data_IF_595000834548
#
_entry.id   IF_595000834548
#
_cell.length_a   1.000
_cell.length_b   1.000
_cell.length_c   1.000
_cell.angle_alpha   90.00
_cell.angle_beta   90.00
_cell.angle_gamma   90.00
#
_symmetry.space_group_name_H-M   'P 1'
#
loop_
_entity.id
_entity.type
_entity.pdbx_description
1 polymer ?
#
# COMPACT_ATOMS: atom_id res chain seq x y z
N UNK A 1 -35.61 15.27 2.96
CA UNK A 1 -35.45 14.22 2.70
C UNK A 1 -33.90 14.48 2.41
N UNK A 2 -32.74 13.44 2.98
CA UNK A 2 -31.15 13.38 2.63
C UNK A 2 -31.04 12.82 1.28
N UNK A 3 -30.34 13.13 0.72
CA UNK A 3 -29.83 13.01 -0.93
C UNK A 3 -28.45 12.86 -0.30
N UNK A 4 -28.00 11.97 -1.02
CA UNK A 4 -26.26 11.45 -1.06
C UNK A 4 -26.11 12.02 -2.25
N UNK A 5 -24.52 12.70 -2.31
CA UNK A 5 -24.10 13.21 -3.47
C UNK A 5 -23.28 12.05 -4.15
N UNK A 6 -23.78 12.12 -5.36
CA UNK A 6 -22.93 11.07 -6.26
C UNK A 6 -21.19 11.20 -6.62
N UNK A 7 -21.19 12.20 -6.32
CA UNK A 7 -19.46 12.52 -6.39
C UNK A 7 -18.09 12.10 -5.10
N UNK A 8 -19.26 12.38 -4.35
CA UNK A 8 -18.58 12.70 -2.71
C UNK A 8 -19.16 11.84 -1.44
N UNK A 9 -20.36 11.46 -1.68
CA UNK A 9 -20.79 10.29 -0.65
C UNK A 9 -21.61 11.39 0.32
N UNK A 10 -21.56 12.69 0.47
CA UNK A 10 -22.02 13.44 1.49
C UNK A 10 -23.26 13.73 1.49
N UNK A 11 -24.14 13.40 2.38
CA UNK A 11 -25.29 13.85 2.70
C UNK A 11 -25.43 15.00 3.25
N UNK A 12 -26.29 15.60 2.10
CA UNK A 12 -27.02 16.92 2.06
C UNK A 12 -28.65 17.11 2.77
N UNK A 13 -28.28 18.04 3.00
CA UNK A 13 -29.62 18.97 2.49
C UNK A 13 -30.59 19.06 1.68
N UNK A 14 -31.87 18.87 1.42
CA UNK A 14 -32.27 18.98 -0.19
C UNK A 14 -32.96 20.19 -0.81
N UNK A 15 -32.23 21.20 0.14
CA UNK A 15 -32.14 22.63 -0.10
C UNK A 15 -31.31 22.83 -1.11
N UNK A 16 -29.72 22.13 -0.73
CA UNK A 16 -28.22 22.30 -1.18
C UNK A 16 -27.91 21.51 -2.66
N UNK A 17 -29.36 20.37 -2.62
CA UNK A 17 -28.64 19.90 -4.47
C UNK A 17 -28.88 20.30 -5.05
N UNK A 18 -28.18 20.42 -6.13
CA UNK A 18 -28.25 20.69 -8.05
C UNK A 18 -28.74 19.22 -8.91
N UNK A 19 -29.65 19.38 -9.46
CA UNK A 19 -29.63 18.13 -10.63
C UNK A 19 -28.67 18.57 -11.45
N UNK A 20 -28.28 17.59 -12.18
CA UNK A 20 -27.67 17.74 -13.19
C UNK A 20 -27.79 16.74 -14.63
N UNK A 21 -27.73 17.22 -16.08
CA UNK A 21 -27.43 16.55 -16.98
C UNK A 21 -26.65 16.99 -17.92
N UNK A 22 -26.11 15.81 -18.80
CA UNK A 22 -25.32 16.24 -19.88
C UNK A 22 -23.98 15.46 -19.79
N UNK A 23 -23.52 15.23 -20.96
CA UNK A 23 -22.25 14.30 -21.39
C UNK A 23 -20.85 14.88 -20.48
N UNK A 24 -20.38 16.28 -20.49
CA UNK A 24 -19.96 16.49 -19.99
C UNK A 24 -19.52 16.38 -18.12
N UNK A 25 -20.85 16.49 -17.31
CA UNK A 25 -21.03 16.28 -16.22
C UNK A 25 -20.85 14.77 -15.85
N UNK A 26 -21.10 13.76 -16.92
CA UNK A 26 -20.65 12.16 -16.54
C UNK A 26 -19.59 12.00 -16.41
N UNK A 27 -18.86 12.41 -17.81
CA UNK A 27 -17.51 12.56 -17.63
C UNK A 27 -16.28 13.15 -16.44
N UNK A 28 -17.00 14.25 -16.29
CA UNK A 28 -16.48 14.69 -14.41
C UNK A 28 -16.83 13.98 -13.77
N UNK A 29 -17.84 13.05 -13.43
CA UNK A 29 -17.82 12.21 -12.78
C UNK A 29 -17.49 11.15 -12.51
N UNK A 30 -17.63 10.42 -13.86
CA UNK A 30 -16.89 8.94 -13.79
C UNK A 30 -15.67 9.30 -13.89
N UNK A 31 -14.59 10.35 -14.12
CA UNK A 31 -13.14 11.17 -14.06
C UNK A 31 -12.96 10.40 -12.25
N UNK A 32 -13.80 11.24 -11.97
CA UNK A 32 -13.82 11.32 -10.27
C UNK A 32 -14.32 10.09 -8.69
N UNK A 33 -15.25 9.31 -9.59
CA UNK A 33 -15.53 8.58 -9.13
C UNK A 33 -15.53 7.09 -10.01
N UNK A 34 -14.93 6.72 -10.92
CA UNK A 34 -14.91 5.70 -11.80
C UNK A 34 -16.59 4.99 -12.03
N UNK A 35 -17.32 6.02 -11.84
CA UNK A 35 -18.95 5.03 -12.09
C UNK A 35 -19.08 5.67 -13.48
N UNK A 36 -19.65 4.52 -14.25
CA UNK A 36 -20.43 5.03 -15.52
C UNK A 36 -22.30 5.45 -14.72
N UNK A 37 -22.26 6.58 -15.22
CA UNK A 37 -23.80 7.13 -14.54
C UNK A 37 -24.43 7.16 -15.64
N UNK A 38 -25.79 6.63 -15.79
CA UNK A 38 -26.82 6.46 -16.99
C UNK A 38 -27.33 7.28 -17.40
N UNK A 39 -28.49 8.31 -16.68
CA UNK A 39 -29.56 9.13 -17.15
C UNK A 39 -29.34 10.43 -16.20
N UNK A 40 -29.25 10.11 -15.04
CA UNK A 40 -29.21 11.47 -13.75
C UNK A 40 -29.02 11.19 -12.46
N UNK A 41 -27.98 12.55 -11.71
CA UNK A 41 -27.97 12.03 -10.46
C UNK A 41 -27.61 13.52 -9.85
N UNK A 42 -27.38 13.26 -8.45
CA UNK A 42 -27.15 14.58 -7.36
C UNK A 42 -25.75 14.77 -7.16
N UNK A 43 -25.83 16.28 -7.50
CA UNK A 43 -24.32 16.49 -6.80
C UNK A 43 -24.37 17.81 -5.62
N UNK A 44 -23.60 17.66 -4.85
CA UNK A 44 -23.01 18.94 -3.77
C UNK A 44 -22.72 20.11 -4.40
N UNK A 45 -22.84 21.52 -3.91
CA UNK A 45 -22.54 22.46 -4.48
C UNK A 45 -20.81 22.32 -4.48
N UNK A 46 -20.25 21.98 -3.31
CA UNK A 46 -18.42 22.02 -3.54
C UNK A 46 -18.26 21.04 -4.73
N UNK A 47 -18.88 19.84 -4.92
CA UNK A 47 -18.65 18.91 -6.61
C UNK A 47 -18.52 19.90 -7.67
N UNK A 48 -19.93 20.69 -7.97
CA UNK A 48 -20.28 21.61 -8.65
C UNK A 48 -19.80 22.57 -9.04
N UNK A 49 -18.79 23.31 -7.75
CA UNK A 49 -17.76 24.48 -8.10
C UNK A 49 -16.41 23.76 -8.97
N UNK A 50 -16.09 22.37 -8.17
CA UNK A 50 -15.10 21.49 -8.99
C UNK A 50 -15.36 21.14 -10.46
N UNK A 51 -16.12 21.10 -10.81
CA UNK A 51 -16.77 20.78 -12.23
C UNK A 51 -16.41 22.03 -13.21
N UNK A 52 -17.09 23.63 -12.31
CA UNK A 52 -16.61 24.26 -13.10
C UNK A 52 -15.52 25.03 -13.02
N UNK A 53 -14.46 23.94 -12.28
CA UNK A 53 -13.16 24.73 -12.73
C UNK A 53 -12.35 23.51 -13.47
N UNK A 54 -12.84 22.58 -13.85
CA UNK A 54 -12.70 21.21 -15.04
C UNK A 54 -12.89 21.89 -16.09
N UNK A 55 -14.25 22.06 -16.26
CA UNK A 55 -14.79 22.40 -17.58
C UNK A 55 -14.17 23.39 -17.92
N UNK A 56 -13.68 24.55 -17.41
CA UNK A 56 -12.46 25.38 -18.17
C UNK A 56 -11.11 25.04 -19.07
N UNK A 57 -11.04 23.90 -18.36
CA UNK A 57 -9.58 23.25 -18.51
C UNK A 57 -9.44 23.39 -19.74
N UNK A 58 -8.47 23.74 -20.79
CA UNK A 58 -8.22 23.34 -22.39
C UNK A 58 -7.84 22.01 -22.71
N UNK A 59 -7.48 21.78 -22.64
CA UNK A 59 -7.26 19.78 -23.05
C UNK A 59 -8.47 18.99 -23.04
N UNK A 60 -9.69 19.09 -22.25
CA UNK A 60 -11.03 18.29 -21.74
C UNK A 60 -12.09 19.25 -23.27
N UNK A 61 -11.80 20.40 -23.13
CA UNK A 61 -12.85 20.70 -24.63
C UNK A 61 -13.07 19.61 -25.70
N UNK A 62 -11.19 19.30 -26.16
CA UNK A 62 -11.21 19.08 -27.00
C UNK A 62 -11.79 17.82 -27.48
N UNK A 63 -11.75 16.72 -26.41
CA UNK A 63 -12.52 15.24 -25.76
C UNK A 63 -13.51 15.74 -26.83
N UNK A 64 -14.30 16.77 -25.37
CA UNK A 64 -15.91 17.07 -25.31
C UNK A 64 -16.59 17.20 -27.11
N UNK A 65 -16.12 18.36 -27.68
CA UNK A 65 -16.32 18.52 -28.90
C UNK A 65 -16.27 16.97 -29.86
N UNK A 66 -15.96 15.93 -29.60
CA UNK A 66 -15.56 14.96 -30.14
C UNK A 66 -16.04 14.12 -30.13
N UNK A 67 -17.00 13.64 -28.79
CA UNK A 67 -17.84 13.44 -28.01
C UNK A 67 -19.69 14.04 -28.62
N UNK A 68 -19.43 15.08 -28.81
CA UNK A 68 -20.75 15.70 -28.60
C UNK A 68 -21.16 15.67 -30.84
N UNK A 69 -20.00 15.21 -31.47
CA UNK A 69 -20.18 15.33 -33.25
C UNK A 69 -20.30 13.79 -33.11
N UNK A 70 -20.69 12.48 -32.59
CA UNK A 70 -21.51 11.29 -32.60
C UNK A 70 -23.19 11.43 -32.14
N UNK A 71 -23.49 11.96 -31.89
CA UNK A 71 -25.00 11.81 -31.67
C UNK A 71 -26.09 12.53 -31.91
N UNK A 72 -27.03 12.29 -32.53
CA UNK A 72 -27.94 13.02 -33.18
C UNK A 72 -28.95 14.21 -32.39
N UNK A 73 -29.07 15.12 -33.38
CA UNK A 73 -29.81 16.29 -32.16
C UNK A 73 -31.10 16.19 -31.17
N UNK A 74 -31.27 15.16 -30.24
CA UNK A 74 -32.64 15.80 -29.45
C UNK A 74 -32.57 16.76 -28.94
N UNK A 75 -33.20 18.18 -29.77
CA UNK A 75 -33.75 19.47 -29.09
C UNK A 75 -33.86 20.22 -27.71
N UNK A 76 -33.11 21.01 -28.10
CA UNK A 76 -32.76 22.02 -27.11
C UNK A 76 -34.20 22.46 -26.37
N UNK A 77 -34.67 22.00 -25.07
CA UNK A 77 -35.53 23.05 -24.57
C UNK A 77 -34.75 23.27 -22.75
N UNK A 78 -34.52 24.45 -22.98
CA UNK A 78 -35.70 25.96 -22.37
C UNK A 78 -35.69 25.75 -20.43
N UNK A 79 -34.81 26.31 -20.04
CA UNK A 79 -34.73 26.56 -18.97
C UNK A 79 -36.00 27.36 -18.10
N UNK A 80 -36.71 26.60 -17.42
CA UNK A 80 -37.43 27.42 -16.74
C UNK A 80 -37.84 26.98 -15.75
N UNK A 81 -37.11 28.28 -14.26
CA UNK A 81 -37.42 28.04 -12.73
C UNK A 81 -39.34 28.43 -12.90
N UNK A 82 -39.63 27.57 -11.58
CA UNK A 82 -41.40 27.41 -11.05
C UNK A 82 -41.08 26.87 -9.90
N UNK A 83 -41.67 27.65 -9.06
CA UNK A 83 -41.58 26.84 -7.38
C UNK A 83 -42.61 26.37 -7.40
N UNK A 84 -42.67 25.43 -5.89
CA UNK A 84 -44.14 25.87 -5.16
C UNK A 84 -45.32 25.10 -5.79
N UNK A 85 -45.76 24.00 -5.31
CA UNK A 85 -47.08 24.13 -4.01
C UNK A 85 -47.46 22.61 -3.62
N UNK A 86 -47.64 22.26 -2.46
CA UNK A 86 -48.25 21.17 -1.69
C UNK A 86 -49.32 20.32 -2.21
N UNK A 87 -48.62 18.71 -2.11
CA UNK A 87 -50.54 18.93 -1.46
C UNK A 87 -50.01 16.93 -0.50
N UNK A 88 -51.13 16.62 0.22
CA UNK A 88 -50.25 16.09 1.19
C UNK A 88 -51.45 14.74 0.91
N UNK A 89 -50.95 13.87 1.39
CA UNK A 89 -52.41 12.85 1.36
C UNK A 89 -51.64 10.76 1.82
N UNK A 90 -52.33 10.67 2.17
CA UNK A 90 -51.87 9.32 3.44
C UNK A 90 -51.32 7.98 3.35
N UNK A 91 -50.75 7.64 4.11
CA UNK A 91 -49.88 6.88 3.98
C UNK A 91 -51.09 5.41 4.60
N UNK A 92 -51.04 4.58 3.63
CA UNK A 92 -51.46 2.68 4.27
C UNK A 92 -49.77 2.24 4.13
N UNK A 93 -50.02 1.33 5.20
CA UNK A 93 -48.71 0.43 5.50
C UNK A 93 -49.47 -1.05 4.92
N UNK A 94 -48.50 -1.11 3.98
CA UNK A 94 -48.27 -2.68 3.22
C UNK A 94 -46.80 -3.50 4.24
N UNK A 95 -46.58 -4.19 4.54
CA UNK A 95 -45.86 -5.14 5.31
C UNK A 95 -44.48 -5.68 4.09
N UNK A 96 -43.57 -5.25 5.23
CA UNK A 96 -42.49 -5.64 4.94
C UNK A 96 -42.14 -7.24 4.51
N UNK A 97 -42.01 -7.20 2.95
CA UNK A 97 -40.84 -8.07 2.63
C UNK A 97 -39.62 -7.73 2.17
N UNK A 98 -38.56 -8.22 2.70
CA UNK A 98 -36.97 -8.17 2.54
C UNK A 98 -36.73 -8.94 1.09
N UNK A 99 -36.56 -8.16 0.58
CA UNK A 99 -36.33 -8.65 -1.19
C UNK A 99 -35.29 -9.90 -0.95
N UNK A 100 -36.25 -10.80 -1.12
CA UNK A 100 -34.82 -11.86 -1.31
C UNK A 100 -33.91 -11.55 -2.69
N UNK A 101 -32.14 -11.58 -2.60
CA UNK A 101 -31.60 -11.06 -3.08
C UNK A 101 -31.18 -12.25 -3.85
N UNK A 102 -31.70 -12.00 -5.13
CA UNK A 102 -31.91 -13.04 -6.35
C UNK A 102 -30.73 -13.17 -7.30
N UNK A 103 -29.59 -12.26 -6.99
CA UNK A 103 -28.59 -12.33 -8.09
C UNK A 103 -27.36 -12.79 -7.54
N UNK A 104 -27.31 -14.28 -7.42
CA UNK A 104 -26.72 -15.45 -7.08
C UNK A 104 -26.03 -15.75 -8.49
N UNK A 105 -24.51 -15.37 -8.05
CA UNK A 105 -23.96 -15.64 -9.67
C UNK A 105 -22.65 -17.16 -9.12
N UNK A 106 -22.52 -17.90 -9.83
CA UNK A 106 -21.65 -19.53 -9.44
C UNK A 106 -21.08 -19.15 -10.58
N UNK A 107 -19.59 -19.44 -9.91
CA UNK A 107 -18.46 -19.84 -10.06
C UNK A 107 -17.50 -20.66 -10.02
N UNK A 108 -16.53 -20.66 -11.15
CA UNK A 108 -16.26 -22.16 -10.77
C UNK A 108 -14.33 -22.35 -10.29
N UNK A 109 -14.25 -21.69 -8.96
CA UNK A 109 -13.37 -21.51 -8.33
C UNK A 109 -12.65 -22.74 -7.76
N UNK A 110 -11.14 -22.65 -7.21
CA UNK A 110 -10.24 -23.52 -6.50
C UNK A 110 -10.59 -23.45 -5.46
N UNK A 111 -11.52 -24.13 -4.42
CA UNK A 111 -11.98 -23.76 -3.08
C UNK A 111 -11.37 -24.81 -1.99
N UNK A 112 -10.82 -24.00 -1.36
CA UNK A 112 -10.69 -25.04 -0.25
C UNK A 112 -11.40 -25.16 0.49
N UNK A 113 -11.14 -26.67 1.51
CA UNK A 113 -11.68 -26.94 2.52
C UNK A 113 -12.40 -26.13 3.51
N UNK A 114 -13.74 -25.91 3.44
CA UNK A 114 -14.36 -24.96 4.77
C UNK A 114 -15.20 -25.91 5.38
N UNK A 115 -14.47 -25.84 6.57
CA UNK A 115 -15.09 -26.78 8.18
C UNK A 115 -14.81 -25.98 9.20
N UNK A 116 -15.75 -26.43 9.89
CA UNK A 116 -15.77 -25.66 11.58
C UNK A 116 -14.68 -26.43 11.75
N UNK A 117 -14.61 -27.83 11.62
CA UNK A 117 -14.13 -28.50 12.56
C UNK A 117 -12.67 -29.10 12.03
N UNK A 118 -12.00 -28.82 10.63
CA UNK A 118 -11.02 -29.59 10.07
C UNK A 118 -9.91 -28.29 9.62
N UNK A 119 -8.84 -28.40 9.67
CA UNK A 119 -8.09 -26.96 9.48
C UNK A 119 -7.77 -27.16 7.93
N UNK A 120 -7.92 -26.05 7.20
CA UNK A 120 -7.64 -25.57 5.83
C UNK A 120 -6.17 -25.80 5.24
N UNK A 121 -5.44 -26.23 5.90
CA UNK A 121 -3.90 -26.45 5.81
C UNK A 121 -3.60 -27.64 6.05
N UNK A 122 -3.61 -28.44 7.47
CA UNK A 122 -3.31 -29.99 7.46
C UNK A 122 -4.52 -31.05 7.04
N UNK A 123 -5.89 -30.63 6.98
CA UNK A 123 -7.06 -30.95 6.53
C UNK A 123 -7.29 -31.77 8.42
N UNK A 124 -6.65 -32.33 9.17
CA UNK A 124 -6.67 -32.59 10.55
C UNK A 124 -7.94 -32.00 11.29
N UNK A 125 -8.68 -32.81 12.31
CA UNK A 125 -9.50 -32.18 12.72
C UNK A 125 -9.03 -31.73 14.52
N UNK A 126 -9.37 -30.47 14.44
CA UNK A 126 -8.49 -29.29 15.27
C UNK A 126 -10.07 -29.04 16.72
N UNK A 127 -9.07 -29.56 18.07
CA UNK A 127 -9.71 -28.92 19.42
C UNK A 127 -9.86 -27.71 19.45
N UNK A 128 -8.70 -26.86 19.06
CA UNK A 128 -8.20 -25.48 19.07
C UNK A 128 -7.80 -25.05 18.01
N UNK A 129 -9.16 -24.37 17.50
CA UNK A 129 -9.13 -23.15 15.97
C UNK A 129 -8.68 -22.04 15.99
N UNK A 130 -7.69 -21.49 15.38
CA UNK A 130 -8.00 -19.82 14.82
C UNK A 130 -8.64 -19.87 13.62
N UNK A 131 -9.29 -18.85 13.22
CA UNK A 131 -10.18 -18.34 11.89
C UNK A 131 -8.71 -17.68 11.16
N UNK A 132 -8.63 -18.27 9.45
CA UNK A 132 -7.80 -17.65 8.77
C UNK A 132 -8.33 -16.18 8.49
N UNK A 133 -7.05 -15.37 8.66
CA UNK A 133 -7.58 -13.63 8.53
C UNK A 133 -7.98 -13.27 7.10
N UNK A 134 -8.52 -12.06 6.82
CA UNK A 134 -8.89 -12.20 5.87
C UNK A 134 -8.01 -11.21 4.78
N UNK A 135 -6.85 -11.01 5.20
CA UNK A 135 -5.76 -10.66 4.19
C UNK A 135 -5.13 -12.04 3.87
N UNK A 136 -4.75 -12.87 4.84
CA UNK A 136 -4.71 -14.37 4.26
C UNK A 136 -5.57 -15.17 3.24
N UNK A 137 -6.70 -14.69 3.50
CA UNK A 137 -7.46 -15.40 2.12
C UNK A 137 -7.42 -14.72 0.93
N UNK A 138 -7.19 -13.54 1.01
CA UNK A 138 -7.30 -12.47 -0.33
C UNK A 138 -5.80 -13.27 -1.18
N UNK A 139 -4.88 -13.14 -0.25
CA UNK A 139 -3.20 -13.35 -0.64
C UNK A 139 -3.45 -14.69 -0.90
N UNK A 140 -3.80 -15.81 -0.83
CA UNK A 140 -4.10 -16.98 -1.14
C UNK A 140 -4.36 -17.23 -2.28
N UNK A 141 -5.70 -16.60 -2.92
CA UNK A 141 -6.49 -16.45 -3.99
C UNK A 141 -5.41 -15.80 -4.69
N UNK A 142 -4.92 -14.60 -4.80
CA UNK A 142 -3.89 -14.22 -5.41
C UNK A 142 -2.28 -14.66 -5.70
N UNK A 143 -2.08 -15.31 -5.19
CA UNK A 143 -0.83 -16.05 -5.26
C UNK A 143 -0.69 -17.30 -5.85
N UNK A 144 -2.01 -18.45 -5.03
CA UNK A 144 -2.23 -19.88 -5.51
C UNK A 144 -3.58 -19.87 -6.63
N UNK A 145 -4.29 -18.96 -6.66
CA UNK A 145 -5.77 -19.11 -7.19
C UNK A 145 -6.32 -20.24 -6.39
N UNK A 146 -6.58 -20.12 -5.29
CA UNK A 146 -7.12 -20.62 -4.45
C UNK A 146 -8.10 -20.20 -3.43
N UNK A 147 -9.05 -20.35 -3.37
CA UNK A 147 -10.13 -19.52 -2.80
C UNK A 147 -10.67 -20.04 -1.53
N UNK A 148 -10.37 -19.80 -0.14
CA UNK A 148 -10.76 -19.53 1.12
C UNK A 148 -12.30 -19.20 1.29
N UNK A 149 -12.93 -19.79 1.58
CA UNK A 149 -14.27 -19.44 2.35
C UNK A 149 -14.26 -18.45 4.07
N UNK A 150 -15.45 -17.59 3.91
CA UNK A 150 -15.52 -16.84 4.91
C UNK A 150 -15.28 -17.70 5.99
N UNK A 151 -14.67 -17.52 7.31
CA UNK A 151 -14.86 -18.11 8.95
C UNK A 151 -14.33 -19.77 8.76
N UNK A 152 -13.45 -20.27 7.68
CA UNK A 152 -12.44 -20.93 7.74
C UNK A 152 -11.30 -21.01 8.63
N UNK A 153 -11.26 -22.70 9.44
CA UNK A 153 -10.09 -22.75 10.54
C UNK A 153 -8.66 -23.35 10.02
N UNK A 154 -8.00 -22.66 10.84
CA UNK A 154 -6.75 -22.82 11.19
C UNK A 154 -6.23 -23.68 12.19
N UNK A 155 -4.99 -24.67 12.19
CA UNK A 155 -4.32 -25.28 13.52
C UNK A 155 -3.42 -23.77 13.90
N UNK A 156 -3.55 -23.38 15.06
CA UNK A 156 -2.23 -22.99 15.67
C UNK A 156 -0.73 -22.73 14.89
N UNK A 157 -0.27 -23.77 15.07
CA UNK A 157 1.26 -23.99 14.53
C UNK A 157 1.01 -23.83 13.18
N UNK A 158 0.05 -23.63 12.73
CA UNK A 158 -0.05 -22.92 10.94
C UNK A 158 0.19 -21.50 10.55
N UNK A 159 0.09 -20.72 12.41
CA UNK A 159 -0.28 -19.25 12.48
C UNK A 159 0.94 -18.69 13.34
N UNK A 160 1.66 -17.50 12.78
CA UNK A 160 2.42 -16.78 13.50
C UNK A 160 2.24 -15.61 13.62
N UNK A 161 2.29 -14.49 14.93
CA UNK A 161 1.75 -13.64 14.67
C UNK A 161 -0.17 -12.80 14.22
N UNK A 162 -0.38 -13.98 13.87
CA UNK A 162 -1.90 -13.96 13.23
C UNK A 162 -2.18 -13.80 11.86
N UNK A 163 -0.88 -14.54 11.11
CA UNK A 163 -0.78 -14.88 9.51
C UNK A 163 -0.49 -16.54 9.60
N UNK A 164 -0.95 -16.77 8.49
CA UNK A 164 -0.22 -18.05 7.95
C UNK A 164 0.97 -18.09 7.79
N UNK A 165 1.54 -18.84 8.07
CA UNK A 165 3.19 -19.50 7.52
C UNK A 165 3.35 -19.46 6.17
N UNK A 166 4.05 -19.42 5.28
CA UNK A 166 3.82 -19.64 3.92
C UNK A 166 4.71 -20.59 3.33
N UNK A 167 5.67 -21.42 4.08
CA UNK A 167 5.69 -22.98 3.56
C UNK A 167 4.32 -23.91 3.70
N UNK A 168 3.26 -23.36 4.71
CA UNK A 168 1.98 -24.15 4.70
C UNK A 168 0.99 -23.70 3.73
N UNK A 169 1.71 -22.71 3.04
CA UNK A 169 0.55 -22.34 1.76
C UNK A 169 0.48 -23.24 0.75
N UNK A 170 1.48 -23.61 0.15
CA UNK A 170 1.95 -24.35 -0.75
C UNK A 170 1.45 -26.54 -0.43
N UNK A 171 0.87 -25.92 0.94
CA UNK A 171 0.28 -27.67 1.48
C UNK A 171 -1.83 -27.48 1.05
N UNK A 172 -1.86 -26.35 1.26
CA UNK A 172 -3.31 -25.82 1.06
C UNK A 172 -3.59 -26.82 -0.79
N UNK A 173 -4.50 -27.62 -0.60
CA UNK A 173 -5.05 -28.26 -1.68
C UNK A 173 -6.44 -27.82 -2.04
N UNK A 174 -7.03 -27.22 -3.29
CA UNK A 174 -8.18 -27.35 -3.73
C UNK A 174 -9.25 -28.75 -3.10
N UNK A 175 -10.18 -28.27 -3.00
CA UNK A 175 -10.98 -29.42 -3.16
C UNK A 175 -11.97 -29.72 -4.76
N UNK A 176 -12.31 -30.95 -5.26
CA UNK A 176 -12.21 -30.89 -6.39
C UNK A 176 -13.15 -30.03 -6.86
N UNK A 177 -13.67 -29.06 -8.37
CA UNK A 177 -13.94 -27.76 -8.55
C UNK A 177 -15.16 -27.95 -8.34
N UNK A 178 -15.50 -27.09 -6.96
CA UNK A 178 -17.09 -26.78 -6.64
C UNK A 178 -17.56 -25.12 -7.02
N UNK A 179 -18.72 -25.84 -8.14
CA UNK A 179 -19.20 -24.46 -8.18
C UNK A 179 -19.57 -23.74 -6.54
N UNK A 180 -19.00 -22.42 -6.55
CA UNK A 180 -19.30 -21.49 -5.73
C UNK A 180 -20.26 -20.30 -5.82
N UNK A 181 -21.29 -20.09 -4.97
CA UNK A 181 -22.40 -19.03 -5.26
C UNK A 181 -21.59 -17.99 -4.42
N UNK A 182 -22.09 -17.00 -5.20
CA UNK A 182 -21.75 -15.38 -4.41
C UNK A 182 -22.77 -14.72 -4.71
N UNK A 183 -22.88 -13.96 -3.65
CA UNK A 183 -23.80 -12.72 -4.22
C UNK A 183 -22.97 -11.29 -5.72
N UNK A 184 -24.09 -10.62 -5.87
CA UNK A 184 -23.41 -9.36 -6.38
C UNK A 184 -22.88 -8.30 -5.38
N UNK A 185 -23.14 -8.63 -4.28
CA UNK A 185 -22.57 -7.58 -3.78
C UNK A 185 -21.04 -8.23 -3.13
N UNK A 186 -20.89 -9.78 -2.99
CA UNK A 186 -19.19 -10.31 -2.53
C UNK A 186 -18.26 -10.05 -3.86
N UNK A 187 -19.09 -10.02 -4.90
CA UNK A 187 -18.38 -10.25 -6.01
C UNK A 187 -17.82 -8.32 -6.33
N UNK A 188 -18.69 -7.21 -6.31
CA UNK A 188 -18.50 -5.74 -5.84
C UNK A 188 -17.56 -6.11 -4.87
N UNK A 189 -17.94 -6.34 -3.58
CA UNK A 189 -16.50 -5.88 -2.26
C UNK A 189 -15.10 -6.62 -3.27
N UNK A 190 -14.96 -7.53 -3.57
CA UNK A 190 -14.14 -8.52 -4.38
C UNK A 190 -13.16 -7.81 -5.13
N UNK A 191 -13.85 -7.52 -5.95
CA UNK A 191 -13.36 -6.28 -7.24
C UNK A 191 -12.63 -5.13 -6.87
N UNK A 192 -13.31 -4.71 -5.81
CA UNK A 192 -13.08 -3.23 -4.89
C UNK A 192 -11.72 -3.93 -4.33
N UNK A 193 -11.30 -4.98 -3.76
CA UNK A 193 -10.32 -4.84 -2.96
C UNK A 193 -9.45 -5.73 -4.06
N UNK A 194 -9.31 -6.19 -5.12
CA UNK A 194 -8.57 -6.19 -6.15
C UNK A 194 -8.00 -4.73 -6.81
N UNK A 195 -9.06 -3.95 -6.73
CA UNK A 195 -8.74 -2.79 -7.26
C UNK A 195 -7.95 -1.40 -6.55
N UNK A 196 -8.05 -1.77 -4.80
CA UNK A 196 -7.60 -1.42 -4.09
C UNK A 196 -5.77 -1.97 -3.91
N UNK A 197 -5.98 -3.47 -4.17
CA UNK A 197 -4.70 -3.98 -4.15
C UNK A 197 -3.87 -3.38 -5.54
N UNK A 198 -4.34 -3.50 -6.80
CA UNK A 198 -3.60 -2.95 -8.04
C UNK A 198 -3.02 -1.47 -7.69
N UNK A 199 -3.84 -0.63 -7.07
CA UNK A 199 -3.84 0.74 -7.05
C UNK A 199 -2.52 0.85 -6.01
N UNK A 200 -2.32 -0.07 -5.02
CA UNK A 200 -1.33 0.00 -4.20
C UNK A 200 -0.19 -0.88 -3.98
N UNK A 201 0.16 -1.62 -5.10
CA UNK A 201 0.97 -2.02 -5.51
C UNK A 201 2.41 -0.98 -5.86
N UNK A 202 2.96 -1.42 -4.81
CA UNK A 202 4.66 -1.02 -4.73
C UNK A 202 5.17 -2.35 -5.51
N UNK A 203 6.16 -1.70 -6.32
CA UNK A 203 7.01 -2.95 -7.10
C UNK A 203 7.93 -3.14 -5.85
N UNK A 204 8.15 -1.99 -5.02
CA UNK A 204 9.67 -2.25 -3.90
C UNK A 204 8.86 -1.86 -2.66
N UNK A 205 8.24 -3.22 -2.18
CA UNK A 205 7.53 -3.24 -0.90
C UNK A 205 8.52 -4.02 -0.21
N UNK A 206 9.17 -3.00 1.26
CA UNK A 206 9.90 -4.13 2.36
C UNK A 206 8.51 -4.72 3.15
N UNK A 207 7.50 -3.89 3.20
CA UNK A 207 6.15 -4.64 4.15
C UNK A 207 5.36 -5.17 2.83
N UNK A 208 4.23 -6.28 3.54
CA UNK A 208 4.53 -7.26 4.80
C UNK A 208 6.63 -7.78 4.45
N UNK A 209 6.96 -8.23 5.82
CA UNK A 209 8.19 -9.41 5.63
C UNK A 209 8.22 -10.26 4.40
N UNK A 210 7.67 -10.72 3.74
CA UNK A 210 7.39 -11.83 2.80
C UNK A 210 7.27 -10.53 1.92
N UNK A 211 6.58 -10.18 1.50
CA UNK A 211 6.54 -9.30 0.02
C UNK A 211 7.24 -9.53 -0.68
N UNK A 212 9.02 -9.41 -0.82
CA UNK A 212 10.32 -9.62 -1.36
C UNK A 212 10.75 -10.47 -1.09
N UNK A 213 11.40 -10.86 -2.02
CA UNK A 213 12.14 -12.05 -2.45
C UNK A 213 13.52 -12.03 -1.97
N UNK A 214 14.54 -13.01 -1.23
CA UNK A 214 15.76 -13.24 -0.83
C UNK A 214 17.02 -11.97 -2.42
N UNK A 215 16.70 -12.47 -3.12
CA UNK A 215 17.57 -11.82 -3.93
C UNK A 215 17.24 -10.23 -4.64
N UNK A 216 16.24 -10.21 -4.65
CA UNK A 216 15.55 -8.87 -4.81
C UNK A 216 15.96 -7.69 -3.56
N UNK A 217 15.96 -8.17 -2.52
CA UNK A 217 16.28 -7.43 -1.20
C UNK A 217 17.77 -7.44 -1.15
N UNK A 218 18.38 -8.42 -1.65
CA UNK A 218 19.69 -8.27 -1.32
C UNK A 218 20.34 -7.58 -2.90
N UNK A 219 19.62 -7.50 -3.92
CA UNK A 219 19.99 -6.29 -5.35
C UNK A 219 19.56 -5.15 -4.72
N UNK A 220 19.13 -5.00 -4.00
CA UNK A 220 18.32 -3.22 -3.76
C UNK A 220 19.29 -3.02 -2.58
N UNK A 221 19.03 -3.45 -1.68
CA UNK A 221 19.87 -2.82 -0.29
C UNK A 221 21.45 -3.40 0.09
N UNK A 222 21.95 -4.80 -0.90
CA UNK A 222 23.10 -5.60 -0.44
C UNK A 222 23.58 -6.28 1.04
N UNK A 223 22.54 -6.64 1.29
CA UNK A 223 22.42 -7.56 2.53
C UNK A 223 21.18 -8.72 2.08
N UNK A 224 21.61 -9.41 3.27
CA UNK A 224 20.55 -10.57 2.99
C UNK A 224 19.08 -10.01 3.99
N UNK A 225 18.12 -10.78 3.62
CA UNK A 225 16.93 -10.51 3.91
C UNK A 225 16.83 -10.84 5.48
N UNK A 226 18.08 -11.57 6.20
CA UNK A 226 18.11 -11.97 7.60
C UNK A 226 18.78 -10.89 7.89
N UNK A 227 19.43 -10.20 7.55
CA UNK A 227 20.69 -9.01 8.20
C UNK A 227 19.75 -8.10 8.16
N UNK A 228 18.50 -7.77 7.08
CA UNK A 228 17.94 -6.38 6.75
C UNK A 228 16.97 -6.47 8.02
N UNK A 229 16.46 -7.60 8.07
CA UNK A 229 15.54 -8.06 9.37
C UNK A 229 16.50 -7.90 10.75
N UNK A 230 17.40 -8.25 11.10
CA UNK A 230 17.89 -7.79 12.03
C UNK A 230 18.22 -6.30 12.29
N UNK A 231 18.60 -5.76 11.51
CA UNK A 231 18.96 -4.36 11.02
C UNK A 231 17.64 -3.50 11.57
N UNK A 232 16.30 -4.19 11.30
CA UNK A 232 15.21 -3.27 10.95
C UNK A 232 14.42 -3.46 13.33
N UNK A 233 14.96 -4.86 13.45
CA UNK A 233 14.88 -4.78 14.97
C UNK A 233 15.50 -4.10 15.78
N UNK A 234 16.67 -4.08 15.51
CA UNK A 234 17.50 -3.16 16.05
C UNK A 234 17.45 -1.39 15.76
N UNK A 235 16.68 -1.02 15.32
CA UNK A 235 16.47 0.55 14.85
C UNK A 235 14.55 0.37 15.36
N UNK A 236 13.71 -0.31 15.70
CA UNK A 236 12.75 -0.63 16.12
C UNK A 236 11.86 0.35 17.36
N UNK A 237 13.53 0.15 18.34
CA UNK A 237 13.75 1.65 19.12
C UNK A 237 14.01 2.82 18.63
N UNK A 238 14.01 3.35 17.84
CA UNK A 238 14.12 4.84 17.43
C UNK A 238 12.59 5.26 17.15
N UNK A 239 12.76 6.54 17.33
CA UNK A 239 11.45 7.11 17.34
C UNK A 239 10.77 7.71 15.59
N UNK A 240 11.34 6.87 14.94
CA UNK A 240 10.94 6.56 13.25
C UNK A 240 9.75 6.22 12.97
N UNK A 241 8.31 7.40 13.26
CA UNK A 241 6.83 6.79 13.11
C UNK A 241 6.79 6.04 11.86
N UNK A 242 5.89 5.12 11.74
CA UNK A 242 5.12 4.65 10.88
C UNK A 242 4.32 5.95 10.15
N UNK A 243 4.37 6.48 8.42
CA UNK A 243 3.47 7.27 8.35
C UNK A 243 2.32 6.73 7.61
N UNK A 244 0.86 7.52 7.24
CA UNK A 244 0.24 6.69 6.00
C UNK A 244 0.38 6.42 4.77
N UNK A 245 1.93 6.66 4.20
CA UNK A 245 2.49 6.25 3.00
C UNK A 245 3.71 5.92 3.26
N UNK A 246 3.79 4.97 4.04
CA UNK A 246 5.39 4.42 4.28
C UNK A 246 5.37 4.16 6.05
N UNK A 247 5.47 1.96 6.13
CA UNK A 247 5.82 2.25 6.68
C UNK A 247 7.52 2.05 7.55
N UNK A 248 8.14 1.73 8.41
CA UNK A 248 9.17 2.11 8.88
C UNK A 248 10.51 1.67 8.20
N UNK A 249 9.90 -0.11 7.68
CA UNK A 249 10.49 -1.16 7.08
C UNK A 249 11.13 -0.69 5.50
N UNK A 250 9.91 -0.33 5.02
CA UNK A 250 10.36 0.65 4.27
C UNK A 250 10.83 1.64 4.38
N UNK A 251 10.90 2.82 5.07
CA UNK A 251 11.84 3.77 5.29
C UNK A 251 13.84 3.53 5.05
N UNK A 252 13.72 2.08 5.74
CA UNK A 252 15.21 1.59 6.28
C UNK A 252 15.51 0.29 4.53
N UNK A 253 14.64 0.33 4.34
CA UNK A 253 14.66 -0.27 2.85
C UNK A 253 15.00 0.97 1.89
N UNK A 254 14.66 1.86 1.44
CA UNK A 254 14.90 2.89 1.21
C UNK A 254 16.01 3.58 1.56
N UNK A 255 16.63 3.58 2.55
CA UNK A 255 18.19 4.18 2.72
C UNK A 255 19.02 3.34 2.54
N UNK A 256 18.76 2.36 2.44
CA UNK A 256 19.99 1.02 1.79
C UNK A 256 20.17 0.84 0.66
N UNK A 257 18.83 1.06 -0.36
CA UNK A 257 18.64 1.05 -1.82
C UNK A 257 19.31 2.57 -2.22
N UNK A 258 19.08 3.84 -1.71
CA UNK A 258 19.64 4.67 -2.03
C UNK A 258 21.51 5.09 -2.64
N UNK A 259 22.22 4.63 -1.09
CA UNK A 259 23.99 4.46 -1.22
C UNK A 259 24.01 3.06 -2.63
N UNK A 260 23.22 1.98 -2.23
CA UNK A 260 23.90 0.45 -3.15
C UNK A 260 23.42 0.49 -4.79
N UNK A 261 22.64 1.65 -5.11
CA UNK A 261 21.98 2.26 -6.20
C UNK A 261 22.61 3.45 -7.01
N UNK A 262 23.05 4.07 -6.17
CA UNK A 262 23.17 5.17 -6.26
C UNK A 262 22.09 6.39 -7.31
N UNK A 263 20.78 5.92 -6.92
CA UNK A 263 19.85 6.62 -8.01
C UNK A 263 19.75 7.86 -7.61
N UNK A 264 19.15 8.88 -8.23
CA UNK A 264 18.48 10.21 -7.48
C UNK A 264 17.22 9.75 -6.59
N UNK A 265 17.15 11.22 -5.65
CA UNK A 265 15.64 11.19 -4.92
C UNK A 265 14.31 11.63 -6.13
N UNK A 266 14.31 11.75 -7.20
CA UNK A 266 13.51 12.05 -8.27
C UNK A 266 12.88 10.67 -8.21
N UNK A 267 13.87 9.95 -8.75
CA UNK A 267 13.66 8.11 -9.09
C UNK A 267 13.31 7.21 -7.75
N UNK A 268 13.86 7.63 -6.92
CA UNK A 268 13.08 6.79 -5.52
C UNK A 268 11.79 7.48 -5.00
N UNK A 269 11.29 8.78 -5.40
CA UNK A 269 10.18 8.88 -5.34
C UNK A 269 9.43 8.40 -6.16
N UNK A 270 9.66 8.13 -7.33
CA UNK A 270 8.50 7.45 -8.27
C UNK A 270 8.53 5.57 -7.85
N UNK A 271 9.62 5.16 -7.44
CA UNK A 271 10.01 3.54 -7.10
C UNK A 271 9.08 3.26 -5.94
N UNK A 272 9.08 4.42 -4.74
CA UNK A 272 8.45 4.13 -3.61
C UNK A 272 7.15 4.59 -3.11
N UNK A 273 6.87 5.53 -4.29
CA UNK A 273 5.72 5.81 -4.45
C UNK A 273 5.11 7.18 -3.16
N UNK A 274 6.68 7.99 -3.15
CA UNK A 274 6.44 8.92 -2.45
C UNK A 274 6.08 10.01 -2.79
N UNK A 275 4.88 11.31 -1.99
CA UNK A 275 4.38 12.28 -2.70
C UNK A 275 5.41 13.65 -2.95
N UNK A 276 7.22 13.55 -2.67
CA UNK A 276 7.69 14.29 -3.64
C UNK A 276 8.99 13.92 -3.09
N UNK A 277 10.44 14.17 -3.79
CA UNK A 277 11.73 13.95 -3.54
C UNK A 277 11.67 14.78 -1.56
N UNK A 278 11.47 16.06 -1.68
CA UNK A 278 11.98 16.40 0.09
C UNK A 278 11.25 16.07 1.46
N UNK A 279 10.13 14.35 0.94
CA UNK A 279 9.89 13.59 1.87
C UNK A 279 10.80 12.27 1.84
N UNK A 280 11.08 11.73 0.57
CA UNK A 280 12.61 11.42 0.49
C UNK A 280 13.68 11.34 1.08
N UNK A 281 13.96 13.05 0.96
CA UNK A 281 15.29 12.87 1.64
C UNK A 281 15.02 13.40 3.25
N UNK A 282 14.06 13.68 3.71
CA UNK A 282 13.73 13.81 5.01
C UNK A 282 13.58 11.98 5.83
N UNK A 283 12.72 11.56 4.94
CA UNK A 283 12.49 10.13 5.29
C UNK A 283 14.29 9.19 5.79
N UNK A 284 15.04 9.63 4.51
CA UNK A 284 16.71 8.80 4.67
C UNK A 284 17.20 9.96 5.92
N UNK A 285 17.53 11.16 6.04
CA UNK A 285 17.77 11.51 7.20
C UNK A 285 17.11 11.47 8.24
N UNK A 286 16.30 10.75 8.67
CA UNK A 286 15.39 10.11 9.98
C UNK A 286 16.10 8.74 9.89
N UNK A 287 16.21 8.09 9.39
CA UNK A 287 16.83 6.60 9.45
C UNK A 287 18.08 6.85 9.40
N UNK A 288 19.44 7.62 8.94
CA UNK A 288 20.46 8.29 9.18
C UNK A 288 21.03 8.54 10.54
N UNK A 289 19.76 9.47 11.05
CA UNK A 289 19.92 9.47 12.71
C UNK A 289 19.78 8.77 13.74
N UNK A 290 19.06 7.86 13.41
CA UNK A 290 18.32 6.25 14.13
C UNK A 290 19.70 5.76 13.67
N UNK A 291 20.28 5.13 13.05
CA UNK A 291 21.49 4.46 12.77
C UNK A 291 22.88 5.10 13.28
N UNK A 292 22.97 6.22 13.34
CA UNK A 292 24.12 7.14 14.07
C UNK A 292 23.99 7.13 15.58
N UNK A 293 22.81 6.91 16.17
CA UNK A 293 22.18 7.00 17.57
C UNK A 293 22.07 4.95 17.85
N UNK A 294 21.47 4.58 17.71
CA UNK A 294 21.39 3.05 17.89
C UNK A 294 22.00 2.02 17.40
N UNK A 295 22.67 2.31 16.36
CA UNK A 295 23.48 1.14 15.25
C UNK A 295 25.28 1.54 15.43
N UNK A 296 25.16 2.71 15.00
CA UNK A 296 26.67 3.24 15.00
C UNK A 296 27.56 2.68 16.05
N UNK A 297 27.10 3.72 17.36
CA UNK A 297 27.73 3.19 18.51
C UNK A 297 27.97 2.00 19.40
N UNK A 298 27.23 0.87 18.77
CA UNK A 298 27.66 -0.40 19.01
C UNK A 298 27.92 -1.45 18.24
N UNK A 299 28.05 -1.35 16.33
CA UNK A 299 28.75 -1.92 15.72
C UNK A 299 29.16 -1.34 14.79
N UNK A 300 29.58 -0.17 15.00
CA UNK A 300 30.78 0.97 13.79
C UNK A 300 31.44 1.64 14.28
N UNK A 301 31.13 2.03 15.42
CA UNK A 301 31.79 3.31 15.86
C UNK A 301 33.32 2.69 16.81
N UNK A 302 34.16 3.47 17.34
CA UNK A 302 35.77 3.58 18.01
C UNK A 302 35.01 2.15 19.38
N UNK A 303 33.65 2.69 19.85
CA UNK A 303 33.51 1.73 21.28
C UNK A 303 33.09 0.11 21.11
N UNK A 304 32.70 0.19 20.10
CA UNK A 304 32.13 -1.11 19.37
C UNK A 304 33.16 -2.41 19.78
N UNK A 305 34.32 -1.87 19.44
CA UNK A 305 35.45 -3.27 19.52
C UNK A 305 36.18 -2.96 20.66
N UNK A 306 36.99 -3.65 21.13
CA UNK A 306 37.52 -3.65 22.16
C UNK A 306 39.58 -3.84 21.65
N UNK A 307 40.28 -2.96 21.93
CA UNK A 307 41.55 -3.00 21.97
C UNK A 307 42.35 -4.53 21.58
N UNK A 308 41.87 -5.25 22.49
CA UNK A 308 42.76 -6.71 22.78
C UNK A 308 42.00 -7.30 21.64
N UNK A 309 40.58 -7.26 21.16
CA UNK A 309 40.10 -8.02 20.14
C UNK A 309 40.53 -7.23 19.11
N UNK A 310 40.80 -6.28 18.62
CA UNK A 310 41.37 -6.31 17.70
C UNK A 310 42.63 -6.57 16.95
N UNK A 311 43.09 -6.75 18.17
CA UNK A 311 44.98 -7.31 18.07
C UNK A 311 44.65 -8.81 17.92
N UNK A 312 43.81 -9.48 18.52
CA UNK A 312 43.41 -11.13 18.72
C UNK A 312 42.84 -11.76 17.58
N UNK A 313 42.02 -10.33 16.92
CA UNK A 313 40.86 -11.24 15.82
C UNK A 313 41.11 -10.28 14.45
N UNK A 314 41.55 -8.99 15.00
CA UNK A 314 41.66 -8.63 13.46
C UNK A 314 43.04 -8.26 13.25
N UNK A 315 44.16 -8.30 13.27
CA UNK A 315 45.29 -7.93 13.62
C UNK A 315 46.10 -9.11 12.55
N UNK A 316 46.57 -9.36 11.47
CA UNK A 316 46.91 -10.16 10.51
C UNK A 316 48.52 -10.32 10.85
N UNK A 317 49.05 -11.46 11.34
CA UNK A 317 50.74 -11.43 11.20
C UNK A 317 51.41 -11.30 10.35
N UNK A 318 50.81 -11.09 8.67
CA UNK A 318 51.50 -10.49 7.39
C UNK A 318 51.74 -8.84 7.99
N UNK A 319 50.75 -8.28 8.41
CA UNK A 319 50.40 -6.68 8.82
C UNK A 319 51.33 -6.07 9.10
N UNK A 320 51.54 -7.34 10.59
CA UNK A 320 52.24 -6.97 11.96
C UNK A 320 53.79 -6.67 11.62
N UNK A 321 53.98 -8.09 10.80
CA UNK A 321 55.72 -8.45 10.40
C UNK A 321 56.10 -7.20 9.61
N UNK A 322 55.40 -6.42 8.47
CA UNK A 322 55.18 -5.59 7.77
C UNK A 322 55.88 -4.21 8.27
N UNK A 323 54.62 -3.91 9.19
CA UNK A 323 54.15 -2.30 9.77
C UNK A 323 54.79 -2.32 11.22
N UNK A 324 54.97 -3.02 11.79
CA UNK A 324 55.46 -3.11 13.13
C UNK A 324 56.37 -4.46 14.06
N UNK A 325 57.66 -3.74 14.82
CA UNK A 325 58.17 -5.13 14.88
C UNK A 325 57.96 -5.08 16.70
N UNK A 326 56.53 -4.49 17.20
CA UNK A 326 56.31 -4.19 18.54
C UNK A 326 55.58 -5.47 18.70
N UNK A 327 55.46 -6.42 19.68
CA UNK A 327 54.04 -7.01 19.92
C UNK A 327 52.53 -6.42 20.75
N UNK A 328 51.72 -7.18 20.94
CA UNK A 328 50.70 -6.08 21.01
C UNK A 328 49.79 -4.83 20.51
N UNK A 329 50.49 -4.64 19.24
CA UNK A 329 50.21 -3.19 18.65
C UNK A 329 49.19 -3.73 17.72
N UNK A 330 48.17 -1.99 17.79
CA UNK A 330 46.97 -2.26 16.23
C UNK A 330 47.36 -1.70 15.48
N UNK A 331 47.67 -2.35 14.33
CA UNK A 331 47.91 -1.62 12.58
C UNK A 331 46.57 -0.95 12.37
N UNK A 332 46.17 0.28 12.13
CA UNK A 332 45.39 0.95 11.36
C UNK A 332 45.09 1.25 10.05
N UNK A 333 45.00 1.13 9.05
CA UNK A 333 44.37 1.02 8.19
C UNK A 333 43.47 2.16 7.72
N UNK A 334 43.86 3.66 7.73
CA UNK A 334 42.64 4.67 7.32
C UNK A 334 42.82 4.79 5.99
N UNK A 335 41.58 4.21 4.74
CA UNK A 335 41.14 4.53 3.80
C UNK A 335 40.91 6.21 3.85
N UNK A 336 41.37 7.11 3.35
CA UNK A 336 41.20 8.92 3.38
C UNK A 336 40.46 9.40 1.73
N UNK A 337 39.92 7.75 1.26
CA UNK A 337 39.62 8.12 -0.19
C UNK A 337 38.64 9.21 -0.21
N UNK A 338 37.75 9.76 0.62
CA UNK A 338 36.75 10.86 1.11
C UNK A 338 36.92 11.38 2.15
N UNK A 339 38.31 11.92 2.45
CA UNK A 339 38.54 12.95 3.44
C UNK A 339 38.31 14.24 2.54
N UNK A 340 37.62 14.92 2.84
CA UNK A 340 37.56 15.97 2.44
C UNK A 340 38.60 17.17 3.26
N UNK A 341 39.87 17.03 2.69
CA UNK A 341 40.94 18.40 3.63
C UNK A 341 40.54 19.87 3.35
N UNK A 342 40.15 20.37 4.09
CA UNK A 342 40.49 21.94 3.58
C UNK A 342 41.54 22.79 3.76
N UNK A 343 41.64 22.55 2.11
CA UNK A 343 43.18 23.59 1.78
C UNK A 343 43.63 24.41 2.52
N UNK A 344 42.63 25.41 2.75
CA UNK A 344 42.53 27.62 2.53
C UNK A 344 41.27 27.66 3.62
N UNK A 345 41.69 28.30 4.99
CA UNK A 345 40.80 29.65 5.37
C UNK A 345 41.12 30.93 4.81
N UNK A 346 40.48 31.43 3.97
CA UNK A 346 40.21 33.07 3.64
C UNK A 346 39.83 33.52 4.54
N UNK A 347 40.52 33.79 5.40
CA UNK A 347 40.05 35.17 6.35
C UNK A 347 39.82 36.14 5.38
N UNK A 348 38.87 36.16 5.17
CA UNK A 348 37.72 37.69 4.53
C UNK A 348 37.08 38.62 5.67
N UNK A 349 37.85 39.16 6.17
CA UNK A 349 37.83 40.66 6.55
C UNK A 349 37.15 41.35 5.53
N UNK A 350 36.02 42.17 6.36
CA UNK A 350 35.25 42.74 5.94
C UNK A 350 34.30 42.26 5.23
#
# INVERSE_FOLDING_TARGET
>A
MVIECVCCDTRIDSKNYRPFHGIAMRLFVSARTNLYLRDSGSICNACRMSYLKWRNNTEFISVLNRLEEEEPNESMMGIDDKDDDGNNEYVTAAPSNDPIDTNVVTLPLNISVSSHHHCVVCRENVNSTCTVSDEDRDLLFMQSNIFIPKGSRCCPDHVVDGRLINDNLNKIRPRDIMQTSFSATDILTWLGKFRNHYNSIRYFDFDPPFSMSESDCYNLTGISKANFDHLVKLLADSNIKNSSNRSFRNAVGLFLTKPRLGISNKVLTTIFQFSNSQAVSRTLAAVRQAMLTHFVPHYLGFNHISRQEVIDNHSSPLATQLLTDKLNTVVLVIDGTYLYIQVRNVLTIL
#
